data_IF_800520374274
#
_entry.id   IF_800520374274
#
_cell.length_a   1.000
_cell.length_b   1.000
_cell.length_c   1.000
_cell.angle_alpha   90.00
_cell.angle_beta   90.00
_cell.angle_gamma   90.00
#
_symmetry.space_group_name_H-M   'P 1'
#
loop_
_entity.id
_entity.type
_entity.pdbx_description
1 polymer ?
#
# COMPACT_ATOMS: atom_id res chain seq x y z
N UNK A 1 16.57 -55.62 19.00
CA UNK A 1 16.54 -54.84 17.49
C UNK A 1 15.25 -54.20 17.42
N UNK A 2 15.33 -52.91 17.78
CA UNK A 2 14.17 -51.45 18.07
C UNK A 2 13.93 -50.99 16.79
N UNK A 3 13.42 -50.84 15.83
CA UNK A 3 12.81 -49.81 14.74
C UNK A 3 12.30 -48.94 15.58
N UNK A 4 12.61 -47.61 15.44
CA UNK A 4 11.58 -46.39 15.23
C UNK A 4 12.61 -45.22 14.20
N UNK A 5 12.02 -45.06 13.12
CA UNK A 5 12.53 -44.02 11.95
C UNK A 5 12.38 -42.37 12.58
N UNK A 6 12.94 -41.47 11.48
CA UNK A 6 13.59 -40.63 12.18
C UNK A 6 13.17 -39.51 12.73
N UNK A 7 13.81 -38.80 13.50
CA UNK A 7 13.23 -37.08 14.04
C UNK A 7 13.01 -35.99 13.10
N UNK A 8 11.81 -36.53 11.52
CA UNK A 8 11.95 -35.76 11.39
C UNK A 8 11.71 -34.12 11.87
N UNK A 9 12.27 -32.99 11.50
CA UNK A 9 12.13 -31.66 11.35
C UNK A 9 11.79 -31.08 12.84
N UNK A 10 12.76 -30.55 13.62
CA UNK A 10 12.84 -29.51 14.21
C UNK A 10 13.90 -28.35 13.28
N UNK A 11 12.69 -27.64 12.24
CA UNK A 11 12.49 -26.53 11.22
C UNK A 11 11.40 -26.08 12.48
N UNK A 12 11.67 -25.24 13.56
CA UNK A 12 10.58 -24.58 14.13
C UNK A 12 11.56 -23.23 13.87
N UNK A 13 10.90 -22.62 12.81
CA UNK A 13 11.14 -21.30 12.47
C UNK A 13 11.25 -20.63 13.26
N UNK A 14 12.42 -19.86 13.66
CA UNK A 14 12.22 -18.62 14.24
C UNK A 14 11.39 -17.87 13.75
N UNK A 15 10.35 -17.42 13.64
CA UNK A 15 9.63 -16.44 13.51
C UNK A 15 10.16 -15.60 13.83
N UNK A 16 10.86 -14.41 12.91
CA UNK A 16 11.49 -13.07 13.01
C UNK A 16 10.06 -12.32 13.36
N UNK A 17 10.27 -11.51 14.66
CA UNK A 17 9.15 -10.58 14.75
C UNK A 17 9.54 -9.52 13.86
N UNK A 18 9.06 -9.79 12.15
CA UNK A 18 8.96 -8.45 11.52
C UNK A 18 8.54 -7.29 12.24
N UNK A 19 9.58 -6.67 12.38
CA UNK A 19 9.29 -5.31 13.35
C UNK A 19 7.95 -4.23 12.30
N UNK A 20 6.42 -4.87 13.10
CA UNK A 20 5.56 -3.96 12.28
C UNK A 20 6.02 -2.76 13.23
N UNK A 21 6.63 -2.01 12.47
CA UNK A 21 6.73 -0.45 13.04
C UNK A 21 5.68 0.12 12.94
N UNK A 22 4.84 0.64 14.19
CA UNK A 22 3.08 0.77 13.89
C UNK A 22 3.56 2.19 12.97
N UNK A 23 2.77 1.94 12.26
CA UNK A 23 2.19 3.39 11.67
C UNK A 23 1.31 3.78 12.18
N UNK A 24 1.88 4.70 12.96
CA UNK A 24 1.66 5.47 14.16
C UNK A 24 0.30 6.63 13.50
N UNK A 25 -1.15 5.78 13.75
CA UNK A 25 -2.28 6.94 12.68
C UNK A 25 -1.93 8.37 13.10
N UNK A 26 -1.33 8.68 14.40
CA UNK A 26 -1.59 10.21 14.44
C UNK A 26 -0.60 11.12 13.47
N UNK A 27 0.61 10.34 13.21
CA UNK A 27 1.44 11.37 12.19
C UNK A 27 0.63 11.13 11.01
N UNK A 28 0.32 10.10 10.28
CA UNK A 28 -0.47 10.42 8.82
C UNK A 28 -1.39 11.46 8.97
N UNK A 29 -2.31 11.52 10.08
CA UNK A 29 -3.68 12.10 9.97
C UNK A 29 -3.00 13.73 9.73
N UNK A 30 -1.50 14.19 10.23
CA UNK A 30 -1.23 15.50 10.27
C UNK A 30 -0.96 15.81 9.23
N UNK A 31 0.06 14.36 7.80
CA UNK A 31 0.00 14.52 6.53
C UNK A 31 -1.00 14.45 5.76
N UNK A 32 -2.39 14.62 6.43
CA UNK A 32 -3.63 13.96 5.30
C UNK A 32 -3.54 14.43 3.96
N UNK A 33 -3.07 16.07 4.13
CA UNK A 33 -3.20 17.05 2.58
C UNK A 33 -1.91 16.53 1.91
N UNK A 34 -1.13 15.60 2.47
CA UNK A 34 0.01 15.22 1.09
C UNK A 34 -0.04 14.00 0.64
N UNK A 35 -1.14 13.05 1.95
CA UNK A 35 -1.40 11.64 1.31
C UNK A 35 -2.37 12.12 0.63
N UNK A 36 -3.27 12.98 0.70
CA UNK A 36 -4.35 13.40 -0.32
C UNK A 36 -3.90 13.95 -1.77
N UNK A 37 -2.74 14.86 -1.65
CA UNK A 37 -2.27 14.88 -3.06
C UNK A 37 -1.47 13.67 -3.91
N UNK A 38 -0.83 12.73 -3.05
CA UNK A 38 -0.45 11.45 -3.44
C UNK A 38 -1.77 10.49 -4.34
N UNK A 39 -2.67 10.42 -3.20
CA UNK A 39 -3.95 9.68 -4.09
C UNK A 39 -4.01 10.23 -5.16
N UNK A 40 -4.25 11.63 -5.48
CA UNK A 40 -4.93 12.47 -6.46
C UNK A 40 -4.09 12.40 -7.76
N UNK A 41 -2.97 12.28 -7.38
CA UNK A 41 -2.01 11.87 -8.29
C UNK A 41 -1.71 10.28 -9.13
N UNK A 42 -2.18 9.84 -8.28
CA UNK A 42 -2.35 8.20 -8.17
C UNK A 42 -3.24 7.86 -9.12
N UNK A 43 -5.06 8.55 -8.54
CA UNK A 43 -6.15 8.50 -9.35
C UNK A 43 -6.03 9.28 -11.06
N UNK A 44 -5.37 10.48 -11.16
CA UNK A 44 -5.59 11.03 -12.27
C UNK A 44 -4.12 10.45 -13.27
N UNK A 45 -2.90 9.26 -12.56
CA UNK A 45 -2.39 8.93 -13.34
C UNK A 45 -2.77 7.50 -13.91
N UNK A 46 -3.90 6.53 -13.02
CA UNK A 46 -3.87 5.74 -13.32
C UNK A 46 -5.34 5.55 -14.21
N UNK A 47 -6.10 6.72 -14.32
CA UNK A 47 -7.17 6.71 -15.54
C UNK A 47 -6.42 6.61 -16.92
N UNK A 48 -5.49 7.15 -16.95
CA UNK A 48 -4.46 7.81 -18.26
C UNK A 48 -3.94 5.74 -18.56
N UNK A 49 -4.00 4.89 -18.13
CA UNK A 49 -2.74 4.15 -18.46
C UNK A 49 -3.86 3.19 -18.86
N UNK A 50 -4.96 3.00 -18.03
CA UNK A 50 -5.96 2.46 -18.74
C UNK A 50 -6.00 0.31 -17.92
N UNK A 51 -7.20 -0.15 -18.11
CA UNK A 51 -7.54 -1.19 -16.72
C UNK A 51 -7.02 -2.23 -17.20
N UNK A 52 -6.27 -2.91 -17.74
CA UNK A 52 -5.44 -4.04 -18.47
C UNK A 52 -3.82 -3.73 -17.39
N UNK A 53 -3.54 -2.57 -17.25
CA UNK A 53 -2.25 -2.17 -16.73
C UNK A 53 -2.18 -1.21 -15.24
N UNK A 54 -3.02 -1.56 -14.84
CA UNK A 54 -3.60 -0.31 -13.85
C UNK A 54 -2.94 -0.84 -12.53
N UNK A 55 -3.12 -2.48 -12.38
CA UNK A 55 -2.57 -3.10 -11.13
C UNK A 55 -1.42 -3.36 -10.89
N UNK A 56 -0.46 -3.23 -11.79
CA UNK A 56 1.07 -3.38 -12.20
C UNK A 56 1.56 -1.53 -11.99
N UNK A 57 0.90 -0.75 -12.92
CA UNK A 57 1.23 0.71 -12.57
C UNK A 57 1.03 0.91 -10.97
N UNK A 58 -0.10 1.00 -10.51
CA UNK A 58 -0.42 1.09 -9.22
C UNK A 58 0.75 0.74 -8.44
N UNK A 59 1.27 -0.51 -7.96
CA UNK A 59 2.16 -0.94 -7.64
C UNK A 59 3.76 -0.09 -7.60
N UNK A 60 3.74 0.46 -8.59
CA UNK A 60 5.28 0.90 -8.92
C UNK A 60 4.78 2.43 -8.62
N UNK A 61 3.37 3.02 -9.06
CA UNK A 61 3.37 4.36 -8.79
C UNK A 61 3.25 4.85 -7.44
N UNK A 62 2.81 4.01 -6.34
CA UNK A 62 2.64 4.12 -5.41
C UNK A 62 3.64 4.81 -4.33
N UNK A 63 4.82 3.37 -4.84
CA UNK A 63 6.25 3.43 -4.28
C UNK A 63 6.95 5.10 -4.73
N UNK A 64 6.91 5.19 -5.76
CA UNK A 64 7.47 6.42 -6.70
C UNK A 64 6.56 7.78 -6.23
N UNK A 65 5.55 7.99 -6.11
CA UNK A 65 4.87 8.82 -5.61
C UNK A 65 5.03 9.39 -4.29
N UNK A 66 4.99 8.02 -3.28
CA UNK A 66 5.44 8.49 -1.77
C UNK A 66 6.84 8.89 -1.68
N UNK A 67 8.10 8.35 -2.49
CA UNK A 67 9.18 8.59 -2.52
C UNK A 67 9.61 9.75 -2.89
N UNK A 68 8.37 10.52 -3.90
CA UNK A 68 9.07 12.11 -4.43
C UNK A 68 8.05 12.78 -3.77
N UNK A 69 7.37 12.77 -2.85
CA UNK A 69 6.18 13.50 -2.26
C UNK A 69 6.16 14.08 -1.17
N UNK A 70 6.54 12.21 -0.31
CA UNK A 70 6.44 12.33 1.23
C UNK A 70 7.94 11.67 1.63
N UNK A 71 8.89 12.10 1.20
CA UNK A 71 10.35 11.25 0.95
C UNK A 71 10.72 11.41 2.74
N UNK A 72 10.73 11.89 4.01
CA UNK A 72 10.89 11.52 5.28
C UNK A 72 9.30 10.45 5.47
N UNK A 73 8.38 10.24 5.27
CA UNK A 73 7.20 9.02 5.23
C UNK A 73 6.89 8.45 4.20
N UNK A 74 7.69 8.24 3.52
CA UNK A 74 7.29 7.53 2.06
C UNK A 74 7.31 6.16 2.51
N UNK A 75 8.07 5.48 3.58
CA UNK A 75 7.39 3.83 3.96
C UNK A 75 5.85 4.07 4.70
N UNK A 76 5.76 5.35 5.57
CA UNK A 76 4.61 5.22 5.34
C UNK A 76 3.39 5.11 5.04
N UNK A 77 3.51 6.33 3.54
CA UNK A 77 3.00 6.44 2.99
C UNK A 77 2.22 5.36 2.04
N UNK A 78 3.38 4.38 1.98
CA UNK A 78 3.61 3.12 1.10
C UNK A 78 2.11 2.06 1.53
N UNK A 79 2.76 1.85 2.81
CA UNK A 79 1.97 0.76 3.62
C UNK A 79 0.38 1.28 3.23
N UNK A 80 0.27 2.40 3.84
CA UNK A 80 -1.21 2.84 4.24
C UNK A 80 -2.09 3.14 2.61
N UNK A 81 -1.51 3.48 1.02
CA UNK A 81 -1.89 3.39 -0.30
C UNK A 81 -1.73 1.57 -0.41
N UNK A 82 -0.99 0.83 -0.07
CA UNK A 82 -0.82 -0.49 -0.75
C UNK A 82 -2.54 -1.51 0.30
N UNK A 83 -3.05 -0.47 1.64
CA UNK A 83 -4.30 -1.01 2.22
C UNK A 83 -5.06 -1.01 1.62
N UNK A 84 -5.35 0.20 0.85
CA UNK A 84 -6.21 0.62 0.12
C UNK A 84 -6.53 0.67 -1.72
N UNK A 85 -5.36 0.38 -2.17
CA UNK A 85 -5.24 -0.32 -3.62
C UNK A 85 -5.97 -0.74 -4.19
N UNK A 86 -7.05 -1.92 -3.47
CA UNK A 86 -7.62 -2.21 -4.18
C UNK A 86 -8.70 -1.22 -4.65
N UNK A 87 -9.48 -1.00 -3.45
CA UNK A 87 -10.39 0.34 -3.70
C UNK A 87 -10.45 1.00 -4.31
N UNK A 88 -8.82 1.69 -3.97
CA UNK A 88 -8.43 2.92 -4.97
C UNK A 88 -8.57 2.15 -6.52
N UNK A 89 -8.34 1.31 -6.82
CA UNK A 89 -8.13 0.57 -8.35
C UNK A 89 -9.52 1.12 -8.85
N UNK A 90 -10.79 -0.07 -8.09
CA UNK A 90 -11.70 0.28 -8.26
C UNK A 90 -12.45 1.34 -8.76
N UNK A 91 -12.18 2.41 -8.14
CA UNK A 91 -12.57 3.78 -8.26
C UNK A 91 -11.85 4.29 -9.52
N UNK A 92 -10.99 3.96 -9.39
CA UNK A 92 -10.13 4.24 -11.28
C UNK A 92 -10.76 3.74 -12.35
N UNK A 93 -10.75 2.97 -11.91
CA UNK A 93 -11.49 1.84 -13.04
C UNK A 93 -13.04 2.47 -13.30
N UNK A 94 -13.96 2.49 -12.20
CA UNK A 94 -14.97 3.28 -12.01
C UNK A 94 -15.27 4.86 -12.76
N UNK A 95 -14.25 5.35 -13.16
CA UNK A 95 -13.63 6.66 -13.78
C UNK A 95 -14.58 7.94 -12.85
N UNK A 96 -14.36 7.40 -11.07
CA UNK A 96 -14.79 8.53 -10.07
C UNK A 96 -13.22 9.53 -9.95
N UNK A 97 -14.17 10.56 -9.93
CA UNK A 97 -13.51 11.91 -9.71
C UNK A 97 -12.44 11.76 -8.00
N UNK A 98 -11.07 12.17 -8.80
CA UNK A 98 -9.72 12.33 -8.13
C UNK A 98 -10.01 12.72 -6.83
N UNK A 99 -10.89 13.59 -6.39
CA UNK A 99 -11.73 14.28 -4.83
C UNK A 99 -12.16 12.85 -4.59
N UNK A 100 -13.09 12.70 -5.07
CA UNK A 100 -14.35 11.30 -4.14
C UNK A 100 -13.46 9.98 -3.99
N UNK A 101 -12.50 9.34 -5.18
CA UNK A 101 -12.26 8.05 -5.01
C UNK A 101 -11.27 8.37 -3.84
N UNK A 102 -10.49 9.32 -3.46
CA UNK A 102 -9.44 9.46 -2.19
C UNK A 102 -9.99 9.80 -1.11
N UNK A 103 -11.55 10.47 -1.11
CA UNK A 103 -11.96 10.34 0.05
C UNK A 103 -13.11 8.77 0.60
N UNK A 104 -13.41 8.19 -0.51
CA UNK A 104 -13.60 6.89 -0.32
C UNK A 104 -13.17 5.92 0.74
N UNK A 105 -11.39 6.29 0.26
CA UNK A 105 -10.27 5.24 0.85
C UNK A 105 -10.04 6.13 2.40
N UNK A 106 -10.51 7.56 2.94
CA UNK A 106 -9.83 7.72 3.75
C UNK A 106 -8.49 8.49 3.83
N UNK A 107 -8.07 9.05 2.22
CA UNK A 107 -6.94 10.14 2.23
C UNK A 107 -6.93 11.36 2.27
N UNK A 108 -8.27 11.53 1.86
CA UNK A 108 -9.07 13.03 1.98
C UNK A 108 -10.05 12.70 2.40
#
# INVERSE_FOLDING_TARGET
MARILPCLFLVLLAVSPFLASPSNPLNLKKHHGAMCDVCKALVDGGEKVGDDDLDAWLDVNIGTLCWTMLLPLHHECEEELKKVKKELKKDIENKEAPEKACKDVDLC
#
